data_IF_984300222635
#
_entry.id   IF_984300222635
#
_cell.length_a   1.000
_cell.length_b   1.000
_cell.length_c   1.000
_cell.angle_alpha   90.00
_cell.angle_beta   90.00
_cell.angle_gamma   90.00
#
_symmetry.space_group_name_H-M   'P 1'
#
loop_
_entity.id
_entity.type
_entity.pdbx_description
1 polymer ?
#
# COMPACT_ATOMS: atom_id res chain seq x y z
N UNK A 1 16.15 -39.10 26.41
CA UNK A 1 15.31 -39.12 25.31
C UNK A 1 14.90 -37.80 24.84
N UNK A 2 14.98 -37.66 23.62
CA UNK A 2 14.51 -36.27 23.22
C UNK A 2 13.53 -36.76 22.56
N UNK A 3 11.97 -36.05 22.87
CA UNK A 3 10.80 -35.80 23.28
C UNK A 3 10.86 -35.50 21.53
N UNK A 4 10.93 -35.66 20.49
CA UNK A 4 10.39 -35.51 19.42
C UNK A 4 9.09 -34.36 19.43
N UNK A 5 9.11 -33.46 20.20
CA UNK A 5 7.53 -32.57 19.87
C UNK A 5 7.93 -31.65 18.36
N UNK A 6 7.68 -32.79 17.54
CA UNK A 6 6.97 -31.50 16.27
C UNK A 6 6.19 -30.40 17.00
N UNK A 7 7.02 -29.39 17.20
CA UNK A 7 6.51 -28.03 17.28
C UNK A 7 5.70 -27.68 16.01
N UNK A 8 4.43 -27.65 16.05
CA UNK A 8 3.46 -26.97 15.11
C UNK A 8 4.27 -25.72 15.43
N UNK A 9 5.17 -25.30 13.95
CA UNK A 9 5.52 -24.07 13.88
C UNK A 9 4.26 -23.41 13.51
N UNK A 10 3.80 -22.58 14.03
CA UNK A 10 3.00 -21.61 13.59
C UNK A 10 4.01 -20.69 12.55
N UNK A 11 3.22 -20.61 11.10
CA UNK A 11 4.08 -19.89 10.52
C UNK A 11 4.50 -19.04 11.00
N UNK A 12 5.92 -18.65 10.69
CA UNK A 12 6.60 -17.63 11.12
C UNK A 12 6.43 -16.04 10.57
N UNK A 13 6.23 -15.47 11.94
CA UNK A 13 5.68 -13.92 11.03
C UNK A 13 6.33 -12.92 10.23
N UNK A 14 6.45 -12.95 8.78
CA UNK A 14 6.73 -12.02 7.95
C UNK A 14 6.99 -10.25 8.10
N UNK A 15 8.38 -9.89 7.86
CA UNK A 15 7.69 -8.17 7.61
C UNK A 15 6.85 -7.87 6.86
N UNK A 16 6.03 -6.68 7.67
CA UNK A 16 5.67 -5.84 6.52
C UNK A 16 6.55 -4.25 6.10
N UNK A 17 6.21 -4.48 4.70
CA UNK A 17 7.57 -4.11 3.67
C UNK A 17 6.29 -2.60 3.48
N UNK A 18 7.46 -1.13 3.38
CA UNK A 18 7.32 0.23 3.93
C UNK A 18 7.49 0.52 2.35
N UNK A 19 6.06 1.24 1.55
CA UNK A 19 6.96 1.39 -0.10
C UNK A 19 5.62 2.95 0.06
N UNK A 20 7.22 3.90 -0.81
CA UNK A 20 6.73 5.30 -0.30
C UNK A 20 7.33 6.05 -1.37
N UNK A 21 6.51 7.02 -1.59
CA UNK A 21 7.11 8.12 -3.07
C UNK A 21 7.33 9.15 -2.50
N UNK A 22 8.32 9.79 -3.06
CA UNK A 22 8.81 11.49 -3.33
C UNK A 22 7.48 12.28 -4.21
N UNK A 23 6.55 11.24 -4.65
CA UNK A 23 5.90 12.13 -5.85
C UNK A 23 4.54 12.41 -4.93
N UNK A 24 3.90 13.66 -5.72
CA UNK A 24 2.60 13.76 -4.94
C UNK A 24 1.29 12.56 -5.00
N UNK A 25 0.39 12.28 -4.37
CA UNK A 25 -0.56 11.52 -4.09
C UNK A 25 -1.79 11.74 -3.85
N UNK A 26 -3.06 12.07 -4.18
CA UNK A 26 -4.34 12.21 -3.84
C UNK A 26 -4.38 14.07 -3.77
N UNK A 27 -3.59 14.94 -4.23
CA UNK A 27 -3.62 16.00 -3.89
C UNK A 27 -2.11 16.45 -2.61
N UNK A 28 -1.42 15.63 -1.90
CA UNK A 28 -0.74 15.86 -1.34
C UNK A 28 0.55 15.23 -1.51
N UNK A 29 1.39 16.18 -0.64
CA UNK A 29 3.09 15.93 -1.47
C UNK A 29 3.39 15.63 0.25
N UNK A 30 3.82 14.68 0.66
CA UNK A 30 3.96 13.99 2.10
C UNK A 30 5.89 13.44 2.13
N UNK A 31 6.67 14.35 2.87
CA UNK A 31 7.91 13.84 3.11
C UNK A 31 8.37 12.51 3.20
N UNK A 32 9.12 11.52 2.20
CA UNK A 32 9.50 10.33 3.15
C UNK A 32 9.89 10.05 4.40
N UNK A 33 10.06 10.46 5.26
CA UNK A 33 10.27 10.53 6.40
C UNK A 33 8.93 10.73 7.28
N UNK A 34 7.97 11.36 6.91
CA UNK A 34 6.66 11.58 7.49
C UNK A 34 5.97 10.43 6.84
N UNK A 35 6.04 9.79 5.52
CA UNK A 35 5.92 8.55 5.53
C UNK A 35 6.06 7.13 5.74
N UNK A 36 7.12 7.13 5.93
CA UNK A 36 8.24 6.01 6.90
C UNK A 36 7.33 5.95 8.33
N UNK A 37 7.84 7.28 8.93
CA UNK A 37 6.99 7.33 10.39
C UNK A 37 5.95 6.79 10.69
N UNK A 38 4.89 7.11 9.87
CA UNK A 38 3.66 6.97 9.24
C UNK A 38 3.21 5.36 9.56
N UNK A 39 4.07 4.84 8.49
CA UNK A 39 3.88 3.50 8.51
C UNK A 39 4.75 2.26 9.54
N UNK A 40 5.54 3.41 10.10
CA UNK A 40 6.16 2.42 11.71
C UNK A 40 5.42 2.73 12.13
N UNK A 41 4.63 3.83 12.88
CA UNK A 41 3.71 3.52 13.73
C UNK A 41 2.21 2.92 13.56
N UNK A 42 2.37 2.74 12.10
CA UNK A 42 0.96 2.10 11.76
C UNK A 42 1.36 0.39 12.13
N UNK A 43 2.66 0.38 11.74
CA UNK A 43 2.67 -1.37 11.77
C UNK A 43 2.89 -2.04 13.91
N UNK A 44 3.93 -1.01 14.24
CA UNK A 44 3.45 -1.10 15.42
C UNK A 44 2.25 -1.15 16.30
N UNK A 45 1.07 -0.17 15.75
CA UNK A 45 -0.21 -0.23 16.46
C UNK A 45 -0.73 -2.01 16.75
N UNK A 46 -0.44 -2.40 15.35
CA UNK A 46 -0.73 -3.56 14.41
C UNK A 46 -0.32 -4.93 14.63
N UNK A 47 0.57 -5.17 15.79
CA UNK A 47 1.46 -5.63 16.02
C UNK A 47 2.28 -6.84 14.30
N UNK A 48 2.60 -5.64 13.80
CA UNK A 48 3.29 -5.97 12.37
C UNK A 48 4.87 -5.73 12.50
N UNK A 49 5.37 -6.21 11.73
CA UNK A 49 7.30 -6.26 11.73
C UNK A 49 7.73 -5.48 10.77
N UNK A 50 7.79 -4.01 11.07
CA UNK A 50 8.06 -3.15 10.41
C UNK A 50 9.62 -3.48 9.11
N UNK A 51 9.30 -3.30 8.41
CA UNK A 51 10.79 -3.13 7.14
C UNK A 51 10.85 -2.51 6.47
N UNK A 52 12.28 -1.62 6.58
CA UNK A 52 12.47 -0.43 5.90
C UNK A 52 11.91 -0.07 4.56
N UNK A 53 11.70 1.13 4.67
CA UNK A 53 10.72 1.75 3.49
C UNK A 53 11.72 1.52 2.49
N UNK A 54 10.89 1.12 1.19
CA UNK A 54 11.51 1.44 -0.22
C UNK A 54 10.81 3.13 -1.01
N UNK A 55 11.66 3.39 -2.20
CA UNK A 55 10.79 4.90 -2.38
C UNK A 55 10.92 4.79 -3.87
N UNK A 56 10.01 5.24 -4.36
CA UNK A 56 9.41 4.97 -5.81
C UNK A 56 10.25 5.77 -6.70
N UNK A 57 10.63 5.86 -7.98
CA UNK A 57 11.56 6.56 -8.57
C UNK A 57 10.46 8.21 -8.53
N UNK A 58 11.17 9.39 -9.58
CA UNK A 58 10.19 10.33 -9.41
C UNK A 58 9.38 10.47 -10.89
N UNK A 59 9.77 9.91 -11.87
CA UNK A 59 9.01 9.23 -13.26
C UNK A 59 8.16 9.31 -13.30
N UNK A 60 6.95 10.09 -13.62
CA UNK A 60 5.27 10.54 -13.60
C UNK A 60 4.83 8.84 -14.20
N UNK A 61 3.64 8.24 -13.96
CA UNK A 61 3.56 7.05 -14.90
C UNK A 61 4.26 5.77 -14.59
N UNK A 62 5.34 5.62 -14.03
CA UNK A 62 6.10 4.26 -13.82
C UNK A 62 6.04 3.79 -12.30
N UNK A 63 6.45 2.70 -12.03
CA UNK A 63 6.43 2.02 -11.12
C UNK A 63 7.48 0.90 -10.66
N UNK A 64 8.39 1.36 -11.11
CA UNK A 64 9.73 0.47 -11.03
C UNK A 64 9.85 -0.20 -9.91
N UNK A 65 9.57 0.37 -8.38
CA UNK A 65 9.77 -0.39 -7.12
C UNK A 65 8.33 -1.00 -7.16
N UNK A 66 7.59 -0.83 -7.18
CA UNK A 66 6.33 -1.20 -6.70
C UNK A 66 6.63 -2.35 -7.44
N UNK A 67 6.24 -2.99 -8.78
CA UNK A 67 6.43 -4.02 -9.72
C UNK A 67 8.11 -4.46 -9.07
N UNK A 68 8.82 -4.10 -8.20
CA UNK A 68 9.71 -5.19 -8.21
C UNK A 68 9.33 -5.50 -6.31
N UNK A 69 8.45 -4.70 -6.23
CA UNK A 69 7.30 -5.46 -5.00
C UNK A 69 6.87 -6.58 -4.91
N UNK A 70 5.71 -6.21 -6.16
CA UNK A 70 5.13 -7.20 -6.66
C UNK A 70 6.08 -8.61 -6.83
N UNK A 71 6.87 -8.83 -7.45
CA UNK A 71 7.69 -9.92 -7.89
C UNK A 71 8.21 -10.67 -6.52
N UNK A 72 8.25 -9.67 -5.71
CA UNK A 72 9.19 -10.67 -4.40
C UNK A 72 7.99 -10.35 -3.22
N UNK A 73 6.44 -10.32 -3.34
CA UNK A 73 5.35 -10.22 -2.59
C UNK A 73 5.59 -11.38 -1.32
N UNK A 74 5.59 -12.47 -1.60
CA UNK A 74 5.78 -13.81 -0.92
C UNK A 74 6.57 -13.69 -0.24
N UNK A 75 7.61 -12.81 -0.30
CA UNK A 75 8.59 -12.46 1.03
C UNK A 75 8.43 -11.80 1.95
N UNK A 76 7.21 -11.06 2.19
CA UNK A 76 5.90 -10.52 2.99
C UNK A 76 5.03 -10.78 3.33
N UNK A 77 4.28 -10.19 4.62
CA UNK A 77 2.90 -10.77 5.12
C UNK A 77 2.11 -9.76 5.02
N UNK A 78 2.82 -8.54 4.44
CA UNK A 78 2.11 -7.40 3.59
C UNK A 78 2.70 -6.14 3.05
N UNK A 79 2.28 -5.69 2.34
CA UNK A 79 3.00 -4.16 2.04
C UNK A 79 2.64 -2.72 2.23
N UNK A 80 2.70 -2.25 3.37
CA UNK A 80 2.13 -1.28 3.45
C UNK A 80 2.31 0.61 3.08
N UNK A 81 0.84 1.28 2.62
CA UNK A 81 1.46 2.69 1.77
C UNK A 81 0.36 3.02 2.40
N UNK A 82 0.63 5.11 2.11
CA UNK A 82 -0.08 6.10 2.97
C UNK A 82 -1.48 6.02 2.52
N UNK A 83 -1.62 5.73 1.08
CA UNK A 83 -2.98 5.99 0.58
C UNK A 83 -3.14 5.28 -0.50
N UNK A 84 -4.15 4.78 -0.90
CA UNK A 84 -4.50 3.72 -2.36
C UNK A 84 -4.42 4.99 -3.57
N UNK A 85 -4.18 6.09 -3.09
CA UNK A 85 -3.72 6.84 -4.26
C UNK A 85 -2.39 6.96 -4.57
N UNK A 86 -1.73 6.34 -3.95
CA UNK A 86 0.09 5.19 -4.30
C UNK A 86 0.04 4.61 -5.05
N UNK A 87 -1.10 4.21 -5.79
CA UNK A 87 -1.31 2.73 -7.04
C UNK A 87 -1.46 3.04 -7.87
N UNK A 88 -1.07 2.88 -9.41
CA UNK A 88 -1.59 3.06 -10.22
C UNK A 88 -3.01 4.03 -10.70
N UNK A 89 -2.95 5.12 -11.48
CA UNK A 89 -4.02 5.60 -11.98
C UNK A 89 -4.99 4.73 -12.75
N UNK A 90 -4.23 4.12 -13.94
CA UNK A 90 -4.94 3.31 -14.69
C UNK A 90 -5.64 1.91 -14.34
N UNK A 91 -6.88 2.15 -14.20
CA UNK A 91 -7.56 0.81 -13.02
C UNK A 91 -7.16 -0.57 -13.68
N UNK A 92 -7.15 -0.85 -14.89
CA UNK A 92 -6.81 -2.69 -15.46
C UNK A 92 -5.39 -2.64 -14.53
N UNK A 93 -4.14 -1.75 -14.47
CA UNK A 93 -3.04 -1.72 -14.06
C UNK A 93 -3.15 -1.79 -12.77
N UNK A 94 -3.84 -1.04 -12.02
CA UNK A 94 -4.18 -1.56 -10.43
C UNK A 94 -4.42 -2.69 -9.94
N UNK A 95 -5.66 -3.23 -11.09
CA UNK A 95 -6.46 -4.16 -10.33
C UNK A 95 -4.77 -5.45 -10.57
N UNK A 96 -4.50 -5.67 -11.56
CA UNK A 96 -3.05 -6.36 -12.31
C UNK A 96 -2.16 -6.40 -10.95
N UNK A 97 -1.36 -5.14 -10.59
CA UNK A 97 -0.65 -5.02 -9.40
C UNK A 97 -1.33 -5.64 -8.26
N UNK A 98 -2.45 -5.53 -7.82
CA UNK A 98 -3.05 -5.72 -6.49
C UNK A 98 -3.20 -6.96 -6.44
N UNK A 99 -4.04 -7.81 -7.16
CA UNK A 99 -4.40 -9.36 -7.77
C UNK A 99 -3.00 -10.03 -7.47
N UNK A 100 -1.94 -9.92 -8.44
CA UNK A 100 -0.43 -10.40 -7.77
C UNK A 100 -0.16 -10.58 -6.56
N UNK A 101 -0.20 -9.00 -6.02
CA UNK A 101 0.74 -9.10 -4.59
C UNK A 101 -0.53 -9.85 -3.87
N UNK A 102 -2.27 -9.84 -3.88
CA UNK A 102 -2.73 -10.81 -3.15
C UNK A 102 -2.52 -12.26 -2.85
N UNK A 103 -2.38 -12.84 -4.29
CA UNK A 103 -2.26 -13.97 -4.91
C UNK A 103 -1.10 -14.72 -4.23
N UNK A 104 -0.08 -14.06 -3.70
CA UNK A 104 0.83 -14.22 -3.33
C UNK A 104 0.80 -14.30 -1.74
N UNK A 105 -0.77 -14.73 -0.96
CA UNK A 105 -0.71 -14.38 0.19
C UNK A 105 -0.20 -13.03 1.09
N UNK A 106 0.05 -12.04 0.27
CA UNK A 106 0.70 -10.55 0.74
C UNK A 106 -0.57 -9.53 0.61
N UNK A 107 -0.73 -8.88 1.97
CA UNK A 107 -1.58 -7.98 2.55
C UNK A 107 -1.35 -6.89 1.84
N UNK A 108 -2.12 -6.06 1.66
CA UNK A 108 -2.26 -4.26 1.58
C UNK A 108 -3.05 -3.37 2.31
N UNK A 109 -1.52 -2.81 2.77
CA UNK A 109 -2.25 -1.36 4.21
C UNK A 109 -2.27 -0.29 3.59
N UNK A 110 -3.41 0.27 4.01
CA UNK A 110 -3.76 2.05 3.23
C UNK A 110 -3.71 2.40 4.50
N UNK A 111 -3.07 3.42 5.16
CA UNK A 111 -2.99 3.69 6.12
C UNK A 111 -3.97 5.17 6.34
N UNK A 112 -3.98 6.00 5.64
CA UNK A 112 -5.07 7.34 5.27
C UNK A 112 -5.93 7.17 5.12
N UNK A 113 -6.84 5.89 4.23
CA UNK A 113 -8.00 5.01 4.34
C UNK A 113 -8.78 4.28 5.46
N UNK A 114 -7.68 3.88 5.90
CA UNK A 114 -7.72 2.70 7.11
C UNK A 114 -8.34 1.64 6.50
N UNK A 115 -7.79 1.00 4.97
CA UNK A 115 -8.26 0.04 4.78
C UNK A 115 -7.01 -1.13 4.26
N UNK A 116 -7.92 -2.26 4.89
CA UNK A 116 -6.55 -3.24 4.48
C UNK A 116 -7.27 -4.51 3.63
N UNK A 117 -6.56 -5.14 2.81
CA UNK A 117 -7.21 -5.82 1.89
C UNK A 117 -5.98 -7.15 1.64
N UNK A 118 -6.45 -8.57 2.03
CA UNK A 118 -5.49 -9.72 1.97
C UNK A 118 -5.94 -11.03 1.27
N UNK A 119 -6.89 -10.98 0.16
CA UNK A 119 -7.77 -11.46 -0.73
C UNK A 119 -8.31 -10.72 -1.71
N UNK A 120 -7.84 -12.31 -2.73
CA UNK A 120 -8.68 -11.75 -4.04
C UNK A 120 -10.27 -11.59 -4.34
N UNK A 121 -10.61 -12.12 -3.40
CA UNK A 121 -12.26 -12.19 -3.46
C UNK A 121 -12.61 -10.39 -2.37
N UNK A 122 -11.82 -9.65 -2.31
CA UNK A 122 -12.02 -8.40 -1.80
C UNK A 122 -11.80 -6.94 -2.88
N UNK A 123 -11.33 -7.62 -3.91
CA UNK A 123 -11.14 -6.53 -5.27
C UNK A 123 -11.97 -6.18 -5.70
N UNK A 124 -13.32 -6.52 -5.71
CA UNK A 124 -14.71 -5.82 -6.30
C UNK A 124 -15.27 -4.81 -5.34
N UNK A 125 -14.76 -4.89 -3.93
CA UNK A 125 -15.02 -4.38 -2.86
C UNK A 125 -13.73 -2.88 -3.17
N UNK A 126 -12.75 -3.11 -3.14
CA UNK A 126 -11.97 -2.82 -3.00
C UNK A 126 -11.90 -1.47 -3.99
N UNK A 127 -12.06 -2.00 -5.60
CA UNK A 127 -12.23 -0.80 -6.59
C UNK A 127 -13.56 -0.10 -6.66
N UNK A 128 -13.98 -0.72 -5.89
CA UNK A 128 -15.35 0.53 -5.24
C UNK A 128 -15.48 1.83 -4.77
N UNK A 129 -14.48 0.97 -3.09
CA UNK A 129 -14.26 2.02 -2.47
C UNK A 129 -13.07 3.35 -3.35
N UNK A 130 -12.27 2.62 -3.75
CA UNK A 130 -11.17 3.52 -4.91
C UNK A 130 -11.63 4.60 -5.61
N UNK A 131 -12.86 3.80 -6.27
CA UNK A 131 -14.07 5.02 -7.07
C UNK A 131 -14.64 6.29 -6.47
N UNK A 132 -15.06 5.65 -5.26
CA UNK A 132 -15.08 6.58 -4.28
C UNK A 132 -14.37 7.71 -3.95
N UNK A 133 -13.05 7.27 -3.80
CA UNK A 133 -12.21 8.13 -3.26
C UNK A 133 -12.07 9.38 -4.21
N UNK A 134 -12.24 8.40 -5.37
CA UNK A 134 -11.59 9.52 -6.82
C UNK A 134 -12.48 10.53 -6.92
N UNK A 135 -13.68 9.95 -6.50
CA UNK A 135 -14.94 11.16 -6.39
C UNK A 135 -15.22 12.29 -5.33
N UNK A 136 -14.57 12.08 -4.51
CA UNK A 136 -14.14 13.08 -3.65
C UNK A 136 -13.43 14.11 -3.81
N UNK A 137 -14.18 14.86 -3.24
CA UNK A 137 -14.03 16.65 -3.27
C UNK A 137 -12.49 16.38 -2.56
N UNK A 138 -11.74 15.93 -1.75
CA UNK A 138 -10.50 15.66 -1.20
C UNK A 138 -9.50 15.32 -2.01
N UNK A 139 -10.06 14.77 -2.77
CA UNK A 139 -9.19 13.90 -3.67
C UNK A 139 -8.60 14.79 -5.25
N UNK A 140 -10.00 15.90 -5.24
CA UNK A 140 -9.53 16.77 -6.21
C UNK A 140 -8.73 17.97 -6.17
N UNK A 141 -7.84 17.95 -4.48
CA UNK A 141 -7.31 19.68 -3.69
C UNK A 141 -6.37 19.17 -4.70
N UNK A 142 -5.82 18.16 -5.50
CA UNK A 142 -4.49 18.28 -6.23
C UNK A 142 -4.87 18.99 -7.61
N UNK A 143 -5.77 19.20 -8.14
CA UNK A 143 -6.18 19.88 -9.35
C UNK A 143 -7.30 21.21 -9.23
N UNK A 144 -7.25 21.56 -7.24
CA UNK A 144 -7.47 22.49 -7.06
C UNK A 144 -7.51 23.94 -7.65
N UNK A 145 -6.90 24.32 -8.37
CA UNK A 145 -6.24 25.65 -9.33
C UNK A 145 -7.50 25.65 -9.34
N UNK A 146 -8.34 25.11 -10.27
CA UNK A 146 -9.97 25.33 -10.48
C UNK A 146 -10.96 25.69 -8.99
N UNK A 147 -10.57 25.10 -8.08
CA UNK A 147 -11.43 26.06 -7.07
C UNK A 147 -10.92 26.97 -6.87
N UNK A 148 -9.55 27.30 -6.40
CA UNK A 148 -9.03 28.21 -6.10
C UNK A 148 -9.52 29.66 -7.09
N UNK A 149 -10.02 29.23 -8.21
CA UNK A 149 -10.36 30.53 -9.36
C UNK A 149 -11.48 30.75 -9.14
N UNK A 150 -12.67 29.50 -8.12
CA UNK A 150 -14.03 30.44 -8.19
C UNK A 150 -14.24 31.01 -7.16
N UNK A 151 -13.10 31.09 -6.04
CA UNK A 151 -13.37 31.81 -4.96
C UNK A 151 -12.74 33.18 -4.98
#
# INVERSE_FOLDING_TARGET
MASNQSRDKSPEQKATKAYTTPRSFGGFQIPITMQSTTLRNYCEKNNLIFHLHVVENQIPGTYLVLEALVEKANQYDGIAMCSVSMLPNDREYRRSVVERILEQGCALHFTFEQIKIFSVDQLVEFEELVALIELSPNHDAGTSHSLTNLL
#
